data_IF_717406457929
#
_entry.id   IF_717406457929
#
_cell.length_a   1.000
_cell.length_b   1.000
_cell.length_c   1.000
_cell.angle_alpha   90.00
_cell.angle_beta   90.00
_cell.angle_gamma   90.00
#
_symmetry.space_group_name_H-M   'P 1'
#
loop_
_entity.id
_entity.type
_entity.pdbx_description
1 polymer ?
#
# COMPACT_ATOMS: atom_id res chain seq x y z
N UNK A 1 -57.50 38.38 14.81
CA UNK A 1 -57.92 36.76 14.91
C UNK A 1 -56.68 36.01 16.20
N UNK A 2 -57.21 35.44 17.35
CA UNK A 2 -56.05 34.77 18.26
C UNK A 2 -56.17 33.56 18.17
N UNK A 3 -54.99 32.77 17.80
CA UNK A 3 -54.08 31.54 17.99
C UNK A 3 -52.69 31.65 18.40
N UNK A 4 -51.99 31.63 19.96
CA UNK A 4 -52.32 31.24 20.80
C UNK A 4 -51.82 29.70 21.03
N UNK A 5 -50.70 29.19 21.31
CA UNK A 5 -50.18 28.40 21.83
C UNK A 5 -48.85 28.17 22.37
N UNK A 6 -49.06 28.64 23.90
CA UNK A 6 -48.13 28.14 24.76
C UNK A 6 -47.29 26.68 24.89
N UNK A 7 -45.89 26.50 25.16
CA UNK A 7 -45.29 25.35 25.49
C UNK A 7 -45.29 25.95 26.92
N UNK A 8 -45.82 25.07 27.83
CA UNK A 8 -44.10 25.01 29.35
C UNK A 8 -43.16 24.11 29.69
N UNK A 9 -41.95 24.88 30.37
CA UNK A 9 -41.09 24.02 30.76
C UNK A 9 -41.05 22.95 31.68
N UNK A 10 -39.49 22.84 31.81
CA UNK A 10 -39.28 22.52 33.33
C UNK A 10 -39.38 20.65 33.20
N UNK A 11 -38.46 20.02 33.08
CA UNK A 11 -37.85 19.03 34.48
C UNK A 11 -36.36 18.90 34.18
N UNK A 12 -35.48 19.19 35.33
CA UNK A 12 -34.23 19.09 35.40
C UNK A 12 -34.70 16.85 35.92
N UNK A 13 -34.02 16.21 35.49
CA UNK A 13 -33.22 15.01 35.87
C UNK A 13 -31.72 14.92 35.97
N UNK A 14 -31.38 14.66 37.38
CA UNK A 14 -29.46 14.71 37.81
C UNK A 14 -29.80 13.36 37.77
N UNK A 15 -28.34 12.96 37.31
CA UNK A 15 -27.97 11.64 37.14
C UNK A 15 -26.83 11.72 38.38
N UNK A 16 -26.62 11.06 39.51
CA UNK A 16 -25.77 10.93 40.54
C UNK A 16 -24.61 10.46 40.23
N UNK A 17 -23.07 10.84 40.43
CA UNK A 17 -22.19 10.21 40.26
C UNK A 17 -22.51 9.58 41.47
N UNK A 18 -21.71 8.36 40.99
CA UNK A 18 -21.27 7.57 42.50
C UNK A 18 -19.81 6.94 42.33
N UNK A 19 -18.76 7.34 43.09
CA UNK A 19 -17.71 6.88 43.37
C UNK A 19 -17.38 6.20 44.33
N UNK A 20 -16.96 4.89 43.70
CA UNK A 20 -16.47 3.80 44.45
C UNK A 20 -15.07 3.38 44.34
N UNK A 21 -14.22 4.04 45.29
CA UNK A 21 -12.68 3.78 45.65
C UNK A 21 -12.84 2.91 47.27
N UNK A 22 -12.00 1.84 46.87
CA UNK A 22 -11.60 0.73 47.74
C UNK A 22 -10.37 0.88 47.54
N UNK A 23 -9.47 1.46 48.46
CA UNK A 23 -8.14 1.35 48.83
C UNK A 23 -7.79 -0.46 49.73
N UNK A 24 -6.77 -1.03 49.14
CA UNK A 24 -5.73 -1.04 49.99
C UNK A 24 -5.49 -2.79 50.62
N UNK A 25 -4.03 -2.47 50.28
CA UNK A 25 -3.34 -3.76 51.46
C UNK A 25 -3.58 -5.36 51.05
N UNK A 26 -2.41 -5.52 50.41
CA UNK A 26 -1.52 -7.31 50.85
C UNK A 26 -0.84 -7.17 50.12
N UNK A 27 0.47 -7.64 51.46
CA UNK A 27 1.99 -7.48 51.14
C UNK A 27 2.39 -8.48 51.70
N UNK A 28 3.78 -9.20 50.69
CA UNK A 28 4.11 -9.95 50.95
C UNK A 28 5.00 -10.95 50.00
N UNK A 29 6.47 -10.47 49.89
CA UNK A 29 7.60 -11.26 50.06
C UNK A 29 8.17 -12.31 48.32
N UNK A 30 9.61 -11.97 48.15
CA UNK A 30 10.59 -12.71 47.69
C UNK A 30 11.39 -12.11 46.35
N UNK A 31 12.60 -11.26 47.01
CA UNK A 31 13.61 -10.63 46.35
C UNK A 31 14.25 -12.22 46.10
N UNK A 32 14.54 -12.88 45.24
CA UNK A 32 14.81 -13.79 44.02
C UNK A 32 15.86 -13.05 43.39
N UNK A 33 17.37 -13.06 44.01
CA UNK A 33 18.56 -12.47 43.06
C UNK A 33 18.73 -13.93 42.10
N UNK A 34 18.65 -13.34 40.49
CA UNK A 34 18.80 -13.94 39.80
C UNK A 34 20.31 -14.09 39.22
N UNK A 35 20.24 -15.55 39.67
CA UNK A 35 21.84 -16.17 38.93
C UNK A 35 22.26 -15.67 38.16
N UNK A 36 23.86 -14.98 37.94
CA UNK A 36 24.43 -14.35 36.37
C UNK A 36 24.10 -15.28 35.18
N UNK A 37 24.21 -14.16 34.37
CA UNK A 37 24.29 -15.43 32.83
C UNK A 37 25.51 -15.82 33.07
N UNK A 38 25.89 -17.31 32.64
CA UNK A 38 26.87 -18.04 32.59
C UNK A 38 27.41 -17.82 31.15
N UNK A 39 28.56 -17.21 30.61
CA UNK A 39 29.05 -16.92 29.16
C UNK A 39 28.86 -18.54 28.53
N UNK A 40 27.93 -18.71 27.70
CA UNK A 40 27.53 -19.95 26.62
C UNK A 40 28.48 -19.60 25.78
N UNK A 41 29.32 -20.77 25.20
CA UNK A 41 30.11 -21.11 24.28
C UNK A 41 29.16 -20.43 23.12
N UNK A 42 30.02 -19.70 21.91
CA UNK A 42 29.06 -19.65 21.10
C UNK A 42 28.90 -21.10 19.96
N UNK A 43 27.73 -21.16 19.64
CA UNK A 43 27.61 -22.09 19.01
C UNK A 43 27.86 -21.48 17.49
N UNK A 44 28.35 -22.68 16.27
CA UNK A 44 28.81 -22.33 15.11
C UNK A 44 28.52 -21.49 14.34
N UNK A 45 28.64 -20.26 13.76
CA UNK A 45 27.57 -19.42 13.13
C UNK A 45 27.34 -20.59 12.19
N UNK A 46 26.18 -20.53 11.98
CA UNK A 46 25.73 -21.31 10.50
C UNK A 46 25.73 -20.26 9.69
N UNK A 47 26.59 -20.66 8.56
CA UNK A 47 26.24 -19.25 7.66
C UNK A 47 25.26 -19.76 6.90
N UNK A 48 24.38 -19.46 6.46
CA UNK A 48 23.16 -19.26 6.00
C UNK A 48 23.62 -18.88 4.50
N UNK A 49 23.68 -20.11 3.39
CA UNK A 49 23.61 -19.63 2.00
C UNK A 49 22.80 -18.92 1.31
N UNK A 50 22.94 -17.57 1.16
CA UNK A 50 22.19 -17.09 -0.45
C UNK A 50 22.32 -17.37 -1.44
N UNK A 51 21.31 -17.82 -1.66
CA UNK A 51 20.83 -18.34 -3.41
C UNK A 51 20.63 -17.49 -3.78
N UNK A 52 21.23 -16.51 -4.94
CA UNK A 52 20.77 -15.84 -5.62
C UNK A 52 20.48 -16.31 -7.00
N UNK A 53 19.07 -16.69 -7.53
CA UNK A 53 19.35 -17.14 -8.43
C UNK A 53 18.75 -16.15 -9.35
N UNK A 54 19.27 -15.32 -10.06
CA UNK A 54 19.31 -14.82 -11.65
C UNK A 54 18.90 -15.62 -13.31
N UNK A 55 17.73 -15.18 -13.81
CA UNK A 55 17.65 -15.58 -14.98
C UNK A 55 18.00 -14.63 -15.78
N UNK A 56 18.82 -15.56 -16.85
CA UNK A 56 19.80 -14.70 -17.53
C UNK A 56 19.00 -14.07 -18.85
N UNK A 57 19.34 -12.65 -19.03
CA UNK A 57 17.97 -12.29 -20.50
C UNK A 57 18.14 -12.37 -21.47
N UNK A 58 16.93 -13.53 -22.16
CA UNK A 58 17.20 -13.65 -23.71
C UNK A 58 16.94 -11.87 -24.37
N UNK A 59 18.13 -11.79 -25.45
CA UNK A 59 18.19 -10.88 -26.40
C UNK A 59 17.38 -11.19 -27.21
N UNK A 60 16.17 -10.19 -27.02
CA UNK A 60 15.31 -10.09 -28.29
C UNK A 60 15.53 -8.99 -29.50
N UNK A 61 16.30 -9.65 -30.41
CA UNK A 61 16.73 -8.46 -31.52
C UNK A 61 15.75 -8.18 -32.37
N UNK A 62 15.00 -7.24 -32.52
CA UNK A 62 13.91 -6.72 -33.37
C UNK A 62 14.40 -6.29 -34.47
N UNK A 63 14.31 -7.13 -35.56
CA UNK A 63 14.93 -6.87 -37.39
C UNK A 63 13.54 -6.42 -37.50
N UNK A 64 13.66 -5.31 -37.79
CA UNK A 64 13.16 -4.60 -38.94
C UNK A 64 13.41 -3.81 -40.19
N UNK A 65 13.22 -4.57 -40.88
CA UNK A 65 13.19 -4.36 -42.21
C UNK A 65 13.03 -3.18 -43.07
N UNK A 66 13.68 -2.30 -42.93
CA UNK A 66 14.04 -1.10 -44.18
C UNK A 66 12.89 0.05 -44.59
N UNK A 67 12.76 1.07 -44.51
CA UNK A 67 11.86 2.65 -44.84
C UNK A 67 12.77 3.41 -44.90
N UNK A 68 13.65 4.29 -45.57
CA UNK A 68 14.50 5.66 -45.54
C UNK A 68 13.95 6.91 -45.23
N UNK A 69 14.57 7.46 -43.94
CA UNK A 69 14.83 8.63 -43.48
C UNK A 69 15.16 9.66 -42.45
N UNK A 70 16.46 10.32 -42.38
CA UNK A 70 16.99 10.01 -41.21
C UNK A 70 16.36 11.14 -40.47
N UNK A 71 16.64 11.30 -39.25
CA UNK A 71 17.11 12.39 -37.64
C UNK A 71 16.94 11.10 -36.69
N UNK A 72 18.46 11.76 -36.08
CA UNK A 72 18.28 11.51 -34.42
C UNK A 72 17.74 10.00 -34.21
N UNK A 73 18.47 8.94 -33.76
CA UNK A 73 18.03 7.34 -33.01
C UNK A 73 18.76 7.78 -31.54
N UNK A 74 17.46 8.30 -30.70
CA UNK A 74 17.93 8.46 -29.58
C UNK A 74 17.26 6.78 -28.66
N UNK A 75 18.41 6.04 -29.30
CA UNK A 75 18.31 4.39 -28.78
C UNK A 75 18.34 4.25 -27.22
N UNK A 76 17.36 4.60 -26.73
CA UNK A 76 17.27 4.56 -25.09
C UNK A 76 17.23 3.12 -24.80
N UNK A 77 18.07 2.16 -24.44
CA UNK A 77 18.13 1.11 -24.49
C UNK A 77 18.17 0.71 -22.61
N UNK A 78 16.21 -0.03 -22.63
CA UNK A 78 15.58 -0.23 -21.20
C UNK A 78 16.58 -1.63 -21.25
N UNK A 79 17.64 -1.89 -20.28
CA UNK A 79 17.52 -3.05 -19.52
C UNK A 79 16.54 -3.31 -18.54
N UNK A 80 16.55 -4.41 -19.39
CA UNK A 80 15.13 -5.42 -18.85
C UNK A 80 15.81 -5.88 -17.30
N UNK A 81 15.29 -5.45 -16.04
CA UNK A 81 15.92 -5.73 -15.03
C UNK A 81 15.29 -7.05 -14.99
N UNK A 82 15.88 -7.69 -14.66
CA UNK A 82 15.57 -8.99 -13.85
C UNK A 82 14.99 -9.23 -12.71
N UNK A 83 14.00 -9.78 -12.41
CA UNK A 83 13.16 -9.82 -10.97
C UNK A 83 14.31 -10.38 -10.29
N UNK A 84 14.65 -10.20 -8.78
CA UNK A 84 15.98 -11.31 -8.80
C UNK A 84 14.98 -11.82 -6.95
N UNK A 85 14.69 -12.63 -6.83
CA UNK A 85 14.17 -13.45 -5.34
C UNK A 85 15.21 -13.99 -4.83
N UNK A 86 15.41 -13.22 -3.90
CA UNK A 86 16.48 -13.58 -2.38
C UNK A 86 15.50 -14.80 -1.70
N UNK A 87 15.71 -16.04 -1.72
CA UNK A 87 15.66 -17.20 -0.91
C UNK A 87 16.49 -17.76 -0.03
N UNK A 88 16.03 -17.73 1.00
CA UNK A 88 17.70 -18.46 1.64
C UNK A 88 17.19 -19.72 2.07
N UNK A 89 17.92 -20.74 2.02
CA UNK A 89 17.98 -22.16 2.11
C UNK A 89 17.64 -22.51 3.15
N UNK A 90 16.70 -23.30 4.00
CA UNK A 90 16.19 -24.10 5.28
C UNK A 90 15.82 -22.69 6.09
N UNK A 91 15.47 -21.29 5.61
CA UNK A 91 14.62 -20.75 6.73
C UNK A 91 13.45 -21.15 7.33
N UNK A 92 13.56 -20.89 8.62
CA UNK A 92 12.35 -21.53 9.38
C UNK A 92 11.58 -20.45 10.34
N UNK A 93 12.30 -19.01 9.89
CA UNK A 93 11.32 -17.61 10.54
C UNK A 93 10.15 -17.48 9.60
N UNK A 94 9.81 -16.30 10.15
CA UNK A 94 8.71 -15.20 9.97
C UNK A 94 8.97 -15.40 8.19
N UNK A 95 7.51 -15.18 7.39
CA UNK A 95 7.81 -14.87 5.84
C UNK A 95 7.08 -13.57 5.77
N UNK A 96 6.88 -12.94 4.57
CA UNK A 96 5.85 -11.96 4.33
C UNK A 96 5.23 -12.67 3.79
N UNK A 97 3.63 -12.37 4.41
CA UNK A 97 2.69 -12.93 4.08
C UNK A 97 2.13 -12.86 2.26
N UNK A 98 2.60 -11.60 1.60
CA UNK A 98 1.74 -11.64 0.75
C UNK A 98 3.09 -12.31 -0.50
N UNK A 99 4.11 -12.32 -0.49
CA UNK A 99 5.50 -12.70 -1.45
C UNK A 99 5.96 -13.98 -1.09
N UNK A 100 5.54 -14.53 0.28
CA UNK A 100 5.98 -15.96 0.68
C UNK A 100 7.90 -15.79 1.09
N UNK A 101 8.01 -14.66 1.10
CA UNK A 101 10.17 -14.50 1.14
C UNK A 101 10.16 -14.53 2.70
N UNK A 102 11.67 -14.96 2.53
CA UNK A 102 12.09 -14.60 4.16
C UNK A 102 11.93 -13.03 4.82
N UNK A 103 11.22 -13.28 5.57
CA UNK A 103 11.25 -12.12 6.39
C UNK A 103 12.61 -11.88 7.31
N UNK A 104 13.29 -11.12 6.92
CA UNK A 104 14.58 -11.26 7.71
C UNK A 104 14.67 -10.45 8.99
N UNK A 105 14.45 -9.03 8.87
CA UNK A 105 14.29 -8.11 9.59
C UNK A 105 12.70 -8.67 10.54
N UNK A 106 11.67 -9.31 10.59
CA UNK A 106 10.37 -9.51 10.70
C UNK A 106 9.72 -9.04 9.84
N UNK A 107 8.44 -9.74 10.08
CA UNK A 107 7.17 -9.15 9.50
C UNK A 107 6.64 -8.01 9.84
N UNK A 108 6.24 -7.24 8.85
CA UNK A 108 5.67 -6.06 9.02
C UNK A 108 4.27 -5.94 9.56
N UNK A 109 3.66 -5.58 10.70
CA UNK A 109 2.61 -5.28 11.67
C UNK A 109 1.40 -4.06 10.62
N UNK A 110 1.43 -4.04 9.22
CA UNK A 110 0.30 -2.92 8.58
C UNK A 110 -0.22 -3.96 7.56
N UNK A 111 -1.37 -3.09 7.37
CA UNK A 111 -2.33 -3.30 6.41
C UNK A 111 -1.42 -3.45 4.60
N UNK A 112 -1.65 -4.04 3.67
CA UNK A 112 -1.12 -3.64 2.53
C UNK A 112 -1.81 -1.99 1.63
N UNK A 113 -0.91 -1.75 1.31
CA UNK A 113 -1.00 -0.51 0.81
C UNK A 113 -0.97 -0.56 -0.93
N UNK A 114 -2.67 -0.28 -1.27
CA UNK A 114 -3.07 -0.26 -2.78
C UNK A 114 -2.92 0.58 -3.44
N UNK A 115 -2.02 0.54 -5.21
CA UNK A 115 -2.09 1.72 -5.49
C UNK A 115 -2.68 1.50 -7.11
N UNK A 116 -3.68 2.70 -7.61
CA UNK A 116 -4.22 2.54 -8.92
C UNK A 116 -3.24 3.14 -10.07
N UNK A 117 -2.66 2.48 -11.04
CA UNK A 117 -1.52 3.10 -12.00
C UNK A 117 -2.13 3.08 -13.02
N UNK A 118 -1.65 4.48 -13.78
CA UNK A 118 -1.42 4.33 -15.55
C UNK A 118 -1.00 3.33 -16.08
N UNK A 119 -1.84 2.55 -17.28
CA UNK A 119 -1.15 1.53 -17.97
C UNK A 119 -1.75 2.02 -19.62
N UNK A 120 -2.67 3.09 -20.02
CA UNK A 120 -3.52 2.83 -20.71
C UNK A 120 -2.77 3.27 -22.18
N UNK A 121 -1.88 3.85 -22.39
CA UNK A 121 -1.02 4.36 -23.34
C UNK A 121 0.33 4.97 -23.02
N UNK A 122 1.23 4.95 -23.87
CA UNK A 122 3.07 5.77 -23.65
C UNK A 122 3.05 6.66 -23.28
N UNK A 123 2.50 7.77 -22.74
CA UNK A 123 1.96 8.31 -21.60
C UNK A 123 2.40 8.18 -20.32
N UNK A 124 1.59 7.18 -20.06
CA UNK A 124 1.73 6.38 -18.63
C UNK A 124 3.10 6.00 -17.90
N UNK A 125 3.81 5.72 -19.04
CA UNK A 125 5.21 5.32 -19.18
C UNK A 125 6.24 6.20 -18.49
N UNK A 126 7.52 5.92 -17.84
CA UNK A 126 7.79 4.62 -16.81
C UNK A 126 7.02 4.97 -15.71
N UNK A 127 6.21 3.51 -15.30
CA UNK A 127 5.68 3.40 -14.37
C UNK A 127 6.96 3.85 -12.91
N UNK A 128 6.20 4.19 -11.89
CA UNK A 128 7.44 4.29 -10.93
C UNK A 128 6.87 3.50 -9.61
N UNK A 129 7.82 2.69 -8.98
CA UNK A 129 7.97 2.29 -8.18
C UNK A 129 6.85 0.33 -8.31
N UNK A 130 6.66 -0.02 -9.31
CA UNK A 130 5.86 -0.65 -9.63
C UNK A 130 6.64 -2.41 -9.32
N UNK A 131 8.28 -1.84 -9.47
CA UNK A 131 9.22 -3.18 -9.33
C UNK A 131 9.38 -3.52 -7.55
N UNK A 132 8.80 -2.64 -6.99
CA UNK A 132 8.91 -3.33 -5.20
C UNK A 132 7.54 -4.02 -4.77
N UNK A 133 6.44 -3.93 -5.90
CA UNK A 133 5.14 -4.26 -5.72
C UNK A 133 4.89 -5.80 -5.41
N UNK A 134 4.25 -6.40 -4.78
CA UNK A 134 4.21 -7.62 -4.19
C UNK A 134 3.82 -8.66 -4.93
N UNK A 135 2.41 -7.71 -5.64
CA UNK A 135 1.03 -7.61 -6.34
C UNK A 135 0.66 -7.21 -7.07
N UNK A 136 0.71 -7.20 -8.66
CA UNK A 136 0.66 -6.67 -9.52
C UNK A 136 -0.60 -6.96 -10.41
N UNK A 137 -2.13 -6.11 -10.40
CA UNK A 137 -3.00 -7.13 -11.03
C UNK A 137 -3.05 -5.68 -12.63
N UNK A 138 -3.27 -6.58 -13.53
CA UNK A 138 -3.52 -5.75 -14.68
C UNK A 138 -5.03 -5.95 -14.92
N UNK A 139 -5.94 -5.02 -14.75
CA UNK A 139 -7.49 -4.86 -15.07
C UNK A 139 -7.48 -4.13 -16.28
N UNK A 140 -8.56 -4.60 -16.90
CA UNK A 140 -9.44 -4.14 -18.24
C UNK A 140 -9.99 -2.38 -17.74
N UNK A 141 -10.24 -1.25 -18.40
CA UNK A 141 -10.70 -0.46 -18.01
C UNK A 141 -12.09 -0.11 -19.42
N UNK A 142 -12.05 0.91 -19.72
CA UNK A 142 -12.93 1.64 -20.55
C UNK A 142 -12.18 1.52 -21.49
N UNK A 143 -12.57 1.31 -22.91
CA UNK A 143 -11.83 1.46 -24.49
C UNK A 143 -10.94 0.68 -24.60
N UNK A 144 -10.66 -0.46 -23.98
CA UNK A 144 -9.51 -1.20 -23.93
C UNK A 144 -8.96 -1.27 -23.92
N UNK A 145 -8.26 -0.49 -22.82
CA UNK A 145 -6.91 -0.13 -22.44
C UNK A 145 -7.06 -0.72 -20.84
N UNK A 146 -5.72 -0.98 -20.65
CA UNK A 146 -5.68 -1.69 -18.60
C UNK A 146 -5.07 -0.47 -18.05
N UNK A 147 -4.97 -0.75 -16.84
CA UNK A 147 -4.51 -0.22 -15.50
C UNK A 147 -4.02 -1.21 -14.86
N UNK A 148 -3.12 -1.21 -14.00
CA UNK A 148 -2.28 -1.73 -12.84
C UNK A 148 -2.76 -1.68 -11.50
N UNK A 149 -3.12 -1.98 -10.47
CA UNK A 149 -3.55 -1.95 -9.28
C UNK A 149 -2.17 -2.56 -8.70
N UNK A 150 -1.21 -1.78 -8.04
CA UNK A 150 0.04 -2.64 -7.27
C UNK A 150 -0.25 -2.45 -5.37
N UNK A 151 -0.35 -3.82 -5.37
CA UNK A 151 0.03 -4.37 -3.85
C UNK A 151 1.28 -3.90 -3.24
N UNK A 152 1.36 -3.73 -2.33
CA UNK A 152 3.08 -3.07 -1.10
C UNK A 152 2.64 -3.44 -0.07
N UNK A 153 3.00 -4.58 0.90
CA UNK A 153 2.96 -5.44 1.95
C UNK A 153 4.51 -5.68 2.65
N UNK A 154 5.56 -6.05 1.99
CA UNK A 154 6.61 -6.50 2.20
C UNK A 154 7.65 -5.21 2.28
N UNK A 155 7.13 -4.57 0.88
CA UNK A 155 8.40 -3.44 0.93
C UNK A 155 7.26 -2.15 0.08
N UNK A 156 7.90 -0.94 0.53
CA UNK A 156 7.24 0.19 -0.05
C UNK A 156 8.57 1.32 -0.95
N UNK A 157 8.47 1.18 -2.22
CA UNK A 157 8.73 2.83 -2.98
C UNK A 157 8.78 3.63 -1.89
N UNK A 158 9.77 4.76 -2.43
CA UNK A 158 9.13 6.17 -1.88
C UNK A 158 8.45 6.95 -2.51
N UNK A 159 8.10 6.83 -3.98
CA UNK A 159 6.78 7.19 -4.87
C UNK A 159 6.30 6.11 -6.10
N UNK A 160 5.19 6.74 -6.44
CA UNK A 160 4.21 5.24 -7.15
C UNK A 160 3.49 6.13 -7.86
N UNK A 161 3.20 5.53 -9.18
CA UNK A 161 2.81 6.76 -10.34
C UNK A 161 2.90 5.98 -11.68
N UNK A 162 2.39 6.68 -12.72
CA UNK A 162 0.89 8.03 -12.37
C UNK A 162 -0.18 7.09 -11.76
N UNK A 163 -0.57 8.00 -10.69
CA UNK A 163 -1.82 7.35 -9.86
C UNK A 163 -2.90 7.76 -10.86
N UNK A 164 -3.98 6.66 -10.42
CA UNK A 164 -4.82 6.69 -11.77
C UNK A 164 -6.04 6.75 -10.55
N UNK A 165 -7.53 6.87 -11.49
CA UNK A 165 -8.81 6.81 -10.78
C UNK A 165 -9.20 5.06 -10.78
N UNK A 166 -9.89 5.13 -9.38
CA UNK A 166 -10.16 4.00 -9.15
C UNK A 166 -11.58 3.42 -10.31
N UNK A 167 -11.73 2.27 -10.17
CA UNK A 167 -12.97 1.65 -11.07
C UNK A 167 -13.68 0.42 -10.25
N UNK A 168 -14.86 -0.29 -10.55
CA UNK A 168 -15.57 -0.95 -9.43
C UNK A 168 -15.23 -2.54 -9.43
N UNK A 169 -13.99 -2.74 -10.12
CA UNK A 169 -13.27 -3.91 -10.35
C UNK A 169 -12.51 -4.06 -9.34
N UNK A 170 -11.86 -2.86 -8.81
CA UNK A 170 -10.73 -2.73 -8.14
C UNK A 170 -11.26 -2.78 -6.49
N UNK A 171 -12.50 -2.60 -6.20
CA UNK A 171 -13.43 -3.25 -4.87
C UNK A 171 -12.92 -4.44 -4.81
N UNK A 172 -13.40 -5.35 -5.92
CA UNK A 172 -13.53 -6.96 -5.92
C UNK A 172 -12.15 -7.23 -5.79
N UNK A 173 -11.52 -6.92 -6.51
CA UNK A 173 -9.30 -7.25 -6.22
C UNK A 173 -9.13 -6.83 -5.27
N UNK A 174 -9.16 -5.97 -4.20
CA UNK A 174 -8.81 -6.14 -2.67
C UNK A 174 -9.43 -6.33 -1.34
N UNK A 175 -10.67 -6.10 -1.78
CA UNK A 175 -11.97 -6.97 -0.88
C UNK A 175 -11.49 -8.22 -0.37
N UNK A 176 -10.62 -9.42 -1.06
CA UNK A 176 -9.96 -9.88 -0.30
C UNK A 176 -8.64 -9.80 0.52
N UNK A 177 -8.00 -8.46 0.60
CA UNK A 177 -6.69 -8.35 1.75
C UNK A 177 -7.77 -8.00 3.06
N UNK A 178 -6.99 -7.78 4.36
CA UNK A 178 -6.68 -7.30 5.20
C UNK A 178 -7.25 -6.16 5.62
N UNK A 179 -8.25 -5.01 5.29
CA UNK A 179 -8.67 -3.56 5.28
C UNK A 179 -7.32 -3.07 4.56
N UNK A 180 -7.29 -3.39 3.40
CA UNK A 180 -6.16 -1.94 2.45
C UNK A 180 -6.42 -0.97 2.80
N UNK A 181 -5.14 0.25 2.75
CA UNK A 181 -5.24 1.39 2.39
C UNK A 181 -5.45 1.78 0.73
N UNK A 182 -6.15 2.25 0.31
CA UNK A 182 -6.21 2.39 -1.31
C UNK A 182 -6.28 3.53 -1.67
N UNK A 183 -4.78 3.99 -2.60
CA UNK A 183 -4.78 5.04 -3.04
C UNK A 183 -4.85 5.00 -4.64
N UNK A 184 -5.79 6.13 -4.49
CA UNK A 184 -6.38 6.69 -6.30
C UNK A 184 -6.60 7.80 -6.35
N UNK A 185 -6.48 8.22 -8.00
CA UNK A 185 -6.97 9.59 -8.19
C UNK A 185 -8.43 10.03 -8.83
N UNK A 186 -9.38 9.88 -7.73
CA UNK A 186 -10.93 10.05 -8.01
C UNK A 186 -11.30 8.77 -9.06
N UNK A 187 -12.80 8.97 -9.54
CA UNK A 187 -13.58 7.94 -10.25
C UNK A 187 -14.53 8.83 -10.98
N UNK A 188 -15.04 8.23 -11.95
CA UNK A 188 -16.16 8.96 -12.48
C UNK A 188 -17.55 8.22 -11.65
N UNK A 189 -18.75 8.97 -11.40
CA UNK A 189 -19.69 9.79 -10.29
C UNK A 189 -20.15 8.06 -9.83
N UNK A 190 -20.26 6.77 -10.88
CA UNK A 190 -21.22 5.81 -10.70
C UNK A 190 -20.06 5.31 -9.65
N UNK A 191 -18.98 4.65 -9.91
CA UNK A 191 -18.16 4.16 -9.53
C UNK A 191 -17.32 4.66 -7.91
N UNK A 192 -17.68 6.30 -8.26
CA UNK A 192 -17.80 7.16 -7.01
C UNK A 192 -18.79 6.13 -6.04
N UNK A 193 -19.58 6.32 -6.33
CA UNK A 193 -20.79 5.94 -4.95
C UNK A 193 -20.41 4.47 -4.98
N UNK A 194 -20.52 3.39 -5.58
CA UNK A 194 -19.43 1.84 -5.05
C UNK A 194 -18.28 2.01 -4.13
N UNK A 195 -17.51 3.11 -4.74
CA UNK A 195 -15.90 3.30 -4.06
C UNK A 195 -16.25 3.87 -2.41
N UNK A 196 -17.50 4.59 -2.40
CA UNK A 196 -18.07 5.15 -1.15
C UNK A 196 -18.41 4.08 -0.23
N UNK A 197 -19.30 3.66 -0.71
CA UNK A 197 -20.06 2.39 -0.13
C UNK A 197 -19.01 1.15 0.45
N UNK A 198 -17.93 0.67 -0.04
CA UNK A 198 -17.11 0.20 -0.45
C UNK A 198 -16.19 0.34 1.41
N UNK A 199 -16.22 1.94 1.29
CA UNK A 199 -15.41 2.73 2.32
C UNK A 199 -16.30 2.54 3.57
N UNK A 200 -17.80 2.94 3.47
CA UNK A 200 -18.67 2.75 4.55
C UNK A 200 -18.48 1.41 5.31
N UNK A 201 -18.36 -0.16 4.45
CA UNK A 201 -18.67 -1.27 4.54
C UNK A 201 -17.25 -1.49 5.40
N UNK A 202 -16.17 -0.91 5.48
CA UNK A 202 -15.13 -1.24 6.27
C UNK A 202 -13.97 -1.72 5.02
N UNK A 203 -13.95 -2.14 3.60
CA UNK A 203 -13.23 -2.81 2.86
C UNK A 203 -11.97 -1.98 2.62
N UNK A 204 -12.21 -1.31 2.66
CA UNK A 204 -10.51 -0.44 2.29
C UNK A 204 -10.49 1.10 3.30
N UNK A 205 -9.40 1.33 3.94
CA UNK A 205 -9.26 2.86 4.15
C UNK A 205 -8.49 3.88 2.62
N UNK A 206 -9.51 4.64 2.54
CA UNK A 206 -9.26 5.40 1.02
C UNK A 206 -8.19 6.75 1.19
N UNK A 207 -6.90 6.49 0.36
CA UNK A 207 -6.36 7.78 -0.05
C UNK A 207 -6.33 8.44 -1.21
N UNK A 208 -7.60 9.43 -1.73
CA UNK A 208 -7.61 10.35 -2.67
C UNK A 208 -7.52 11.35 -2.09
N UNK A 209 -7.69 11.87 -3.82
CA UNK A 209 -7.26 13.49 -3.94
C UNK A 209 -8.75 13.98 -4.07
N UNK A 210 -9.85 13.64 -3.92
CA UNK A 210 -11.15 14.26 -3.84
C UNK A 210 -11.81 14.31 -2.66
N UNK A 211 -11.57 13.50 -1.60
CA UNK A 211 -12.03 13.60 -0.52
C UNK A 211 -11.41 12.95 0.70
N UNK A 212 -11.04 13.52 1.72
CA UNK A 212 -10.32 12.72 3.01
C UNK A 212 -9.11 13.42 3.55
N UNK A 213 -8.78 12.74 4.70
CA UNK A 213 -7.24 12.64 4.80
C UNK A 213 -6.33 11.78 3.98
N UNK A 214 -5.29 12.22 3.70
CA UNK A 214 -4.35 11.97 2.67
C UNK A 214 -3.83 12.69 1.17
N UNK A 215 -5.12 14.01 0.84
CA UNK A 215 -4.38 14.77 -0.38
C UNK A 215 -3.40 14.99 -0.44
N UNK A 216 -2.46 15.48 0.79
CA UNK A 216 -1.10 15.90 0.78
C UNK A 216 -0.45 14.91 0.92
N UNK A 217 -0.48 13.60 0.37
CA UNK A 217 0.33 12.39 0.12
C UNK A 217 0.25 12.21 -1.66
N UNK A 218 -0.59 12.94 -2.15
CA UNK A 218 -0.35 13.59 -3.90
C UNK A 218 0.36 14.72 -4.07
N UNK A 219 1.12 14.26 -4.77
CA UNK A 219 1.46 16.04 -5.86
C UNK A 219 2.01 15.68 -7.41
N UNK A 220 2.35 16.48 -8.35
CA UNK A 220 2.18 16.80 -9.53
C UNK A 220 3.98 16.44 -9.37
N UNK A 221 4.00 15.75 -10.78
CA UNK A 221 5.59 15.61 -11.46
C UNK A 221 5.61 16.39 -12.80
N UNK A 222 6.02 17.85 -12.71
CA UNK A 222 6.08 18.64 -14.34
C UNK A 222 6.49 17.64 -15.20
N UNK A 223 7.71 17.11 -14.99
CA UNK A 223 8.65 16.09 -16.11
C UNK A 223 8.31 15.41 -16.48
N UNK A 224 7.09 14.84 -16.01
CA UNK A 224 6.27 13.80 -16.84
C UNK A 224 4.95 14.27 -17.61
N UNK A 225 5.05 15.56 -17.80
CA UNK A 225 4.11 16.10 -18.50
C UNK A 225 2.55 15.97 -18.26
N UNK A 226 1.66 15.83 -18.69
CA UNK A 226 0.26 16.71 -18.54
C UNK A 226 -0.57 16.06 -17.77
N UNK A 227 -1.60 16.65 -17.53
CA UNK A 227 -2.58 15.92 -16.72
C UNK A 227 -2.89 14.82 -18.05
N UNK A 228 -3.65 14.00 -17.07
CA UNK A 228 -3.85 13.05 -16.03
C UNK A 228 -2.08 11.84 -16.17
N UNK A 229 -1.33 12.25 -16.62
CA UNK A 229 -0.11 11.41 -16.91
C UNK A 229 1.07 11.79 -15.75
N UNK A 230 0.68 12.63 -14.81
CA UNK A 230 2.13 13.43 -13.91
C UNK A 230 1.71 13.41 -12.51
N UNK A 231 0.45 12.56 -12.26
CA UNK A 231 0.09 12.37 -10.62
C UNK A 231 0.95 11.24 -10.17
N UNK A 232 1.83 11.67 -8.70
CA UNK A 232 2.48 10.79 -8.28
C UNK A 232 1.68 10.65 -6.80
N UNK A 233 2.06 9.69 -5.98
CA UNK A 233 1.78 9.44 -4.52
C UNK A 233 3.50 9.11 -3.85
N UNK A 234 3.74 9.60 -2.88
CA UNK A 234 4.39 9.62 -1.68
C UNK A 234 4.18 8.64 -0.95
N UNK A 235 4.35 6.80 -1.54
CA UNK A 235 4.09 5.88 -1.12
C UNK A 235 4.64 5.77 0.24
N UNK A 236 5.66 6.12 0.82
CA UNK A 236 6.50 6.07 2.25
C UNK A 236 5.86 6.75 2.84
N UNK A 237 5.21 7.90 2.34
CA UNK A 237 4.49 8.34 3.86
C UNK A 237 3.19 7.98 3.71
N UNK A 238 2.47 7.05 2.60
CA UNK A 238 1.20 6.55 2.77
C UNK A 238 1.07 5.38 3.33
N UNK A 239 2.16 4.60 3.52
CA UNK A 239 2.27 3.41 4.37
C UNK A 239 2.51 3.63 5.48
N UNK A 240 2.87 4.89 6.01
CA UNK A 240 3.20 5.10 7.45
C UNK A 240 1.69 5.98 8.13
N UNK A 241 0.80 6.61 7.37
CA UNK A 241 -0.85 6.58 7.30
C UNK A 241 -1.62 5.40 7.67
N UNK A 242 -1.50 4.69 6.86
CA UNK A 242 -1.99 3.40 6.73
C UNK A 242 -2.19 2.37 7.95
N UNK A 243 -1.16 2.59 9.04
CA UNK A 243 -0.74 1.84 10.32
C UNK A 243 -0.99 2.64 11.51
N UNK A 244 -1.89 3.93 11.27
CA UNK A 244 -2.40 4.16 12.40
C UNK A 244 -4.02 4.31 12.50
#
# INVERSE_FOLDING_TARGET
MILGLRRPGCRLSVLAVAALSVLAVGCGGGEQAAPAPTLGTLAPATTAEIVTTSTEPGVVTDTSAGGDAATVDASTTTTIGVATTTSIIGWTGPVHPLTGLPAVDGTIDRPALVVKIGNNDSKSLPQLGLEDADIVYEAHIENGVTRFLAVFQSEVPTQVGPVRSARSSDIDLIGNLNRPSFAYWGSNEGVGAEVEQAIDLGTFVALTTTSGEGQYLFSRDADRGEPPYDGILDAAAAALVASG
#
